data_IF_753391423517
#
_entry.id   IF_753391423517
#
_cell.length_a   1.000
_cell.length_b   1.000
_cell.length_c   1.000
_cell.angle_alpha   90.00
_cell.angle_beta   90.00
_cell.angle_gamma   90.00
#
_symmetry.space_group_name_H-M   'P 1'
#
loop_
_entity.id
_entity.type
_entity.pdbx_description
1 polymer ?
#
# COMPACT_ATOMS: atom_id res chain seq x y z
N UNK A 1 -0.51 9.95 -15.01
CA UNK A 1 -1.07 8.76 -15.41
C UNK A 1 -1.79 8.82 -17.05
N UNK A 2 -1.86 8.79 -18.04
CA UNK A 2 -1.83 8.74 -19.52
C UNK A 2 -0.86 8.14 -19.88
N UNK A 3 0.56 7.71 -19.30
CA UNK A 3 1.71 7.35 -19.59
C UNK A 3 1.53 5.71 -18.63
N UNK A 4 0.84 5.64 -17.75
CA UNK A 4 0.66 4.47 -16.66
C UNK A 4 -0.40 3.48 -17.33
N UNK A 5 -1.38 4.37 -17.51
CA UNK A 5 -2.75 3.86 -18.66
C UNK A 5 -2.25 2.61 -20.33
N UNK A 6 -1.52 3.77 -20.59
CA UNK A 6 -0.80 3.11 -21.78
C UNK A 6 0.01 1.75 -21.88
N UNK A 7 0.83 2.15 -20.48
CA UNK A 7 1.51 0.78 -19.95
C UNK A 7 0.80 -0.06 -19.66
N UNK A 8 -0.02 -0.10 -18.89
CA UNK A 8 -0.95 -1.22 -18.38
C UNK A 8 -1.70 -1.69 -19.62
N UNK A 9 -2.47 -0.79 -20.60
CA UNK A 9 -2.91 -1.49 -21.84
C UNK A 9 -2.48 -2.15 -22.91
N UNK A 10 -1.15 -1.92 -22.74
CA UNK A 10 -0.09 -2.75 -23.40
C UNK A 10 0.24 -3.86 -23.04
N UNK A 11 0.51 -4.11 -21.81
CA UNK A 11 0.87 -4.77 -20.99
C UNK A 11 -0.66 -6.06 -21.31
N UNK A 12 -1.97 -5.67 -21.21
CA UNK A 12 -3.28 -6.06 -20.84
C UNK A 12 -2.86 -7.12 -22.18
N UNK A 13 -2.80 -6.20 -23.48
CA UNK A 13 -2.71 -6.51 -24.89
C UNK A 13 -1.99 -7.52 -24.62
N UNK A 14 -0.63 -7.70 -25.10
CA UNK A 14 0.14 -8.22 -24.79
C UNK A 14 0.29 -9.97 -24.50
N UNK A 15 -0.29 -9.81 -22.60
CA UNK A 15 0.35 -11.20 -21.72
C UNK A 15 -0.73 -11.88 -22.42
N UNK A 16 -1.80 -11.70 -22.98
CA UNK A 16 -2.65 -13.17 -24.14
C UNK A 16 -1.48 -13.49 -24.76
N UNK A 17 -1.38 -12.55 -25.99
CA UNK A 17 -0.53 -13.13 -27.35
C UNK A 17 1.04 -13.76 -26.55
N UNK A 18 1.68 -13.72 -25.86
CA UNK A 18 2.41 -13.87 -25.27
C UNK A 18 2.71 -14.97 -24.55
N UNK A 19 1.63 -14.92 -23.96
CA UNK A 19 1.21 -16.45 -22.46
C UNK A 19 0.93 -17.73 -23.54
N UNK A 20 -0.18 -17.26 -24.22
CA UNK A 20 -0.81 -18.37 -25.20
C UNK A 20 -0.09 -18.87 -26.56
N UNK A 21 1.33 -17.95 -26.92
CA UNK A 21 1.72 -18.34 -28.30
C UNK A 21 1.03 -17.95 -29.69
N UNK A 22 0.20 -17.28 -29.19
CA UNK A 22 -0.57 -16.60 -30.63
C UNK A 22 0.30 -15.80 -31.87
N UNK A 23 1.95 -15.60 -31.67
CA UNK A 23 2.40 -15.35 -32.67
C UNK A 23 3.72 -16.33 -33.11
N UNK A 24 2.96 -17.53 -32.80
CA UNK A 24 3.90 -18.51 -33.25
C UNK A 24 5.48 -18.92 -32.79
N UNK A 25 5.57 -17.67 -31.54
CA UNK A 25 6.85 -17.94 -31.38
C UNK A 25 6.52 -18.58 -29.40
N UNK A 26 7.49 -19.74 -29.31
CA UNK A 26 6.52 -20.73 -27.59
C UNK A 26 7.26 -20.06 -26.28
N UNK A 27 7.51 -18.56 -26.60
CA UNK A 27 7.44 -17.93 -25.16
C UNK A 27 6.68 -18.44 -23.98
N UNK A 28 6.18 -19.46 -24.00
CA UNK A 28 4.77 -20.24 -22.83
C UNK A 28 4.93 -19.40 -21.54
N UNK A 29 4.24 -19.42 -20.77
CA UNK A 29 3.55 -19.23 -19.90
C UNK A 29 4.23 -18.01 -18.82
N UNK A 30 4.80 -18.07 -17.84
CA UNK A 30 5.98 -16.84 -17.11
C UNK A 30 6.61 -16.17 -17.69
N UNK A 31 7.37 -16.66 -18.95
CA UNK A 31 8.69 -15.95 -19.64
C UNK A 31 7.67 -15.23 -20.47
N UNK A 32 6.48 -15.89 -21.18
CA UNK A 32 6.03 -14.97 -21.50
C UNK A 32 5.22 -12.99 -21.58
N UNK A 33 4.25 -13.72 -20.05
CA UNK A 33 4.66 -12.90 -19.01
C UNK A 33 5.19 -11.75 -18.51
N UNK A 34 6.45 -12.30 -18.14
CA UNK A 34 7.38 -11.21 -18.12
C UNK A 34 7.65 -10.54 -19.60
N UNK A 35 8.06 -11.08 -20.52
CA UNK A 35 8.28 -10.26 -21.26
C UNK A 35 7.46 -9.55 -21.78
N UNK A 36 6.04 -9.47 -21.81
CA UNK A 36 5.03 -8.71 -21.83
C UNK A 36 4.72 -7.17 -21.08
N UNK A 37 4.92 -7.92 -19.78
CA UNK A 37 5.22 -6.59 -18.54
C UNK A 37 6.63 -5.52 -18.61
N UNK A 38 7.70 -6.43 -19.34
CA UNK A 38 8.85 -5.38 -19.98
C UNK A 38 8.47 -4.60 -21.01
N UNK A 39 7.75 -5.18 -21.61
CA UNK A 39 7.81 -3.96 -23.14
C UNK A 39 6.25 -3.29 -22.52
N UNK A 40 5.40 -3.39 -21.66
CA UNK A 40 4.09 -2.16 -21.25
C UNK A 40 5.03 -1.04 -20.13
N UNK A 41 6.38 -1.54 -19.14
CA UNK A 41 6.90 -0.75 -19.08
C UNK A 41 7.65 0.14 -19.42
N UNK A 42 8.22 -0.29 -20.96
CA UNK A 42 9.22 0.12 -21.14
C UNK A 42 8.19 1.50 -22.53
N UNK A 43 7.00 1.08 -23.25
CA UNK A 43 6.31 1.86 -23.28
C UNK A 43 5.46 3.01 -22.24
N UNK A 44 5.30 2.72 -21.32
CA UNK A 44 5.12 3.51 -20.15
C UNK A 44 5.84 4.79 -19.88
N UNK A 45 7.48 4.09 -19.83
CA UNK A 45 8.50 5.31 -19.68
C UNK A 45 8.94 6.00 -21.08
N UNK A 46 8.74 5.64 -21.84
CA UNK A 46 8.99 6.04 -23.20
C UNK A 46 7.70 7.07 -23.71
N UNK A 47 6.38 6.91 -23.44
CA UNK A 47 5.47 7.78 -23.32
C UNK A 47 5.72 8.85 -21.58
N UNK A 48 6.28 8.80 -20.47
CA UNK A 48 6.13 9.71 -19.76
C UNK A 48 7.30 10.25 -20.03
N UNK A 49 8.90 10.06 -21.32
CA UNK A 49 9.75 10.80 -21.41
C UNK A 49 9.39 11.57 -22.57
N UNK A 50 8.34 11.21 -23.61
CA UNK A 50 7.76 11.80 -24.57
C UNK A 50 6.79 13.13 -24.16
N UNK A 51 5.67 13.00 -23.04
CA UNK A 51 5.61 14.39 -22.09
C UNK A 51 5.93 14.86 -21.60
N UNK A 52 6.99 14.73 -20.92
CA UNK A 52 8.27 15.45 -20.40
C UNK A 52 8.84 16.56 -21.11
N UNK A 53 9.79 15.68 -22.25
CA UNK A 53 10.33 16.49 -23.56
C UNK A 53 9.60 17.75 -24.17
N UNK A 54 8.45 17.32 -24.45
CA UNK A 54 7.48 17.97 -25.76
C UNK A 54 6.41 19.27 -25.04
N UNK A 55 6.20 18.61 -24.06
CA UNK A 55 4.95 19.15 -22.92
C UNK A 55 4.92 19.75 -21.61
N UNK A 56 6.31 19.77 -20.62
CA UNK A 56 6.29 20.22 -19.41
C UNK A 56 7.28 21.21 -19.82
N UNK A 57 6.84 22.37 -19.51
CA UNK A 57 7.89 23.36 -19.44
C UNK A 57 8.63 23.86 -18.63
N UNK A 58 8.01 23.33 -17.12
CA UNK A 58 8.84 23.16 -15.94
C UNK A 58 10.05 22.46 -15.89
N UNK A 59 10.18 21.62 -16.50
CA UNK A 59 11.66 20.61 -16.32
C UNK A 59 12.26 20.58 -17.74
N UNK A 60 13.40 21.22 -18.16
CA UNK A 60 13.98 21.27 -19.01
C UNK A 60 15.43 20.08 -18.95
N UNK A 61 15.34 18.64 -19.63
CA UNK A 61 16.39 17.54 -19.25
C UNK A 61 17.35 17.94 -20.26
N UNK A 62 18.10 18.37 -19.54
CA UNK A 62 19.69 18.71 -20.20
C UNK A 62 20.73 17.69 -20.03
N UNK A 63 21.40 17.38 -20.57
CA UNK A 63 22.67 16.59 -20.00
C UNK A 63 24.08 17.21 -20.30
N UNK A 64 23.86 18.61 -20.59
CA UNK A 64 25.25 19.70 -20.63
C UNK A 64 25.46 20.17 -19.44
N UNK A 65 26.64 19.39 -19.07
CA UNK A 65 27.32 19.95 -17.54
C UNK A 65 26.79 19.47 -16.61
N UNK A 66 25.83 18.57 -16.71
CA UNK A 66 25.63 17.50 -15.51
C UNK A 66 27.02 16.90 -14.64
N UNK A 67 26.46 17.46 -12.97
CA UNK A 67 27.85 16.91 -12.17
C UNK A 67 26.59 16.57 -11.08
N UNK A 68 27.34 15.08 -10.51
CA UNK A 68 26.37 14.89 -9.16
C UNK A 68 26.55 15.58 -7.99
N UNK A 69 25.41 16.03 -7.65
CA UNK A 69 25.90 17.10 -6.62
C UNK A 69 25.36 16.22 -5.23
N UNK A 70 26.94 15.93 -4.42
CA UNK A 70 26.26 15.18 -2.77
C UNK A 70 25.06 16.27 -2.07
N UNK A 71 24.76 17.23 -2.08
CA UNK A 71 23.79 18.06 -1.85
C UNK A 71 22.75 17.29 -2.10
N UNK A 72 22.06 17.23 -3.72
CA UNK A 72 21.03 17.02 -3.86
C UNK A 72 20.69 15.34 -3.48
N UNK A 73 22.01 14.87 -3.75
CA UNK A 73 21.94 13.28 -3.35
C UNK A 73 21.04 12.85 -1.99
N UNK A 74 22.18 13.95 -0.88
CA UNK A 74 21.89 13.55 0.28
C UNK A 74 20.41 13.86 0.56
N UNK A 75 19.63 14.69 0.08
CA UNK A 75 18.43 15.26 0.27
C UNK A 75 17.18 14.08 -0.83
N UNK A 76 17.46 13.57 -1.61
CA UNK A 76 17.16 12.35 -1.98
C UNK A 76 17.13 11.06 -1.40
N UNK A 77 18.49 11.04 -0.78
CA UNK A 77 18.37 9.79 0.20
C UNK A 77 17.42 10.26 1.96
N UNK A 78 17.92 11.43 2.03
CA UNK A 78 16.91 12.08 3.31
C UNK A 78 15.33 11.93 3.25
N UNK A 79 14.70 11.81 2.15
CA UNK A 79 13.36 11.73 2.04
C UNK A 79 13.23 10.21 1.43
N UNK A 80 14.17 9.66 0.75
CA UNK A 80 13.92 8.21 0.41
C UNK A 80 13.73 7.08 1.06
N UNK A 81 14.85 7.24 2.41
CA UNK A 81 15.44 6.24 3.48
C UNK A 81 14.29 5.43 4.62
N UNK A 82 13.68 6.96 4.77
CA UNK A 82 12.00 6.62 5.34
C UNK A 82 10.98 5.38 4.59
N UNK A 83 10.75 6.07 3.39
CA UNK A 83 10.16 5.26 2.19
C UNK A 83 10.35 3.47 2.28
N UNK A 84 11.80 3.68 1.84
CA UNK A 84 12.81 2.07 2.44
C UNK A 84 12.34 1.43 3.00
N UNK A 85 12.65 2.04 4.38
CA UNK A 85 12.52 1.45 5.74
C UNK A 85 11.08 0.56 5.80
N UNK A 86 10.03 1.92 5.37
CA UNK A 86 8.48 1.05 5.59
C UNK A 86 8.06 -0.13 4.71
N UNK A 87 8.93 -0.22 3.74
CA UNK A 87 8.81 -1.48 2.52
C UNK A 87 9.30 -2.51 3.31
N UNK A 88 10.96 -2.09 3.41
CA UNK A 88 11.41 -3.23 4.40
C UNK A 88 10.52 -3.89 5.32
N UNK A 89 10.11 -2.90 6.29
CA UNK A 89 9.04 -3.22 7.30
C UNK A 89 8.23 -4.53 7.09
N UNK A 90 7.41 -3.70 5.73
CA UNK A 90 6.59 -4.71 5.43
C UNK A 90 7.00 -6.15 4.80
N UNK A 91 7.79 -6.60 4.11
CA UNK A 91 8.07 -7.50 3.56
C UNK A 91 9.10 -8.45 4.94
N UNK A 92 9.52 -7.93 5.88
CA UNK A 92 9.69 -8.49 7.43
C UNK A 92 8.58 -8.90 8.23
N UNK A 93 7.76 -8.16 8.49
CA UNK A 93 6.24 -8.44 8.39
C UNK A 93 5.72 -9.89 8.26
N UNK A 94 5.83 -9.75 6.87
CA UNK A 94 5.47 -10.91 5.79
C UNK A 94 6.18 -11.90 5.95
N UNK A 95 7.24 -12.33 6.51
CA UNK A 95 8.28 -13.27 6.36
C UNK A 95 7.99 -13.73 7.38
N UNK A 96 7.81 -12.75 8.88
CA UNK A 96 7.75 -13.30 10.22
C UNK A 96 6.21 -13.99 10.32
N UNK A 97 5.18 -13.63 9.42
CA UNK A 97 3.75 -14.14 9.45
C UNK A 97 3.86 -15.42 8.77
N UNK A 98 4.63 -15.35 7.90
CA UNK A 98 4.52 -17.05 7.41
C UNK A 98 5.57 -17.78 8.32
N UNK A 99 6.71 -17.82 8.97
CA UNK A 99 7.04 -18.45 9.91
C UNK A 99 6.02 -18.74 10.96
N UNK A 100 5.36 -17.85 11.47
CA UNK A 100 4.55 -18.32 12.25
C UNK A 100 3.56 -18.90 11.82
N UNK A 101 2.64 -19.22 10.64
CA UNK A 101 1.62 -19.62 10.16
C UNK A 101 2.06 -21.03 9.95
N UNK A 102 3.63 -21.54 8.97
CA UNK A 102 3.80 -22.32 8.96
C UNK A 102 3.90 -23.85 10.29
N UNK A 103 3.71 -23.18 11.12
CA UNK A 103 3.76 -23.68 12.86
C UNK A 103 2.81 -24.59 12.66
N UNK A 104 1.91 -24.21 12.04
CA UNK A 104 0.55 -24.77 11.88
C UNK A 104 0.07 -25.62 10.86
N UNK A 105 0.37 -25.14 9.66
CA UNK A 105 0.03 -25.49 8.50
C UNK A 105 0.65 -25.22 7.20
N UNK A 106 0.74 -25.55 6.78
CA UNK A 106 1.29 -24.79 4.89
C UNK A 106 0.01 -24.70 4.18
N UNK A 107 -1.15 -25.46 4.85
CA UNK A 107 -2.34 -24.72 4.20
C UNK A 107 -2.90 -23.08 4.79
N UNK A 108 -2.39 -22.78 6.21
CA UNK A 108 -2.56 -21.75 7.18
C UNK A 108 -1.67 -20.24 6.14
N UNK A 109 -0.41 -20.93 5.60
CA UNK A 109 0.06 -20.01 4.75
C UNK A 109 -0.23 -19.58 3.53
N UNK A 110 -1.32 -20.60 3.00
CA UNK A 110 -1.63 -20.42 1.39
C UNK A 110 -3.05 -19.61 1.83
N UNK A 111 -3.59 -19.57 2.58
CA UNK A 111 -4.79 -18.98 3.37
C UNK A 111 -4.59 -17.23 3.34
N UNK A 112 -2.94 -17.09 4.22
CA UNK A 112 -2.58 -15.83 4.18
C UNK A 112 -2.41 -14.96 3.04
N UNK A 113 -1.24 -16.01 1.78
CA UNK A 113 -1.18 -15.58 0.83
C UNK A 113 -2.47 -14.91 -0.04
N UNK A 114 -3.33 -16.20 -0.51
CA UNK A 114 -4.59 -15.56 -0.84
C UNK A 114 -5.37 -14.11 -0.07
N UNK A 115 -5.18 -14.15 1.09
CA UNK A 115 -5.70 -12.52 1.39
C UNK A 115 -4.88 -11.50 1.65
N UNK A 116 -3.84 -11.58 1.29
CA UNK A 116 -3.20 -10.54 0.95
C UNK A 116 -3.23 -10.59 -0.56
N UNK A 117 -3.17 -11.31 -1.39
CA UNK A 117 -3.89 -10.44 -2.58
C UNK A 117 -4.92 -9.84 -2.79
N UNK A 118 -6.09 -10.46 -1.91
CA UNK A 118 -7.30 -9.70 -2.07
C UNK A 118 -7.52 -8.72 -1.24
N UNK A 119 -6.71 -8.80 -0.38
CA UNK A 119 -6.60 -7.41 0.74
C UNK A 119 -5.95 -6.12 -0.36
N UNK A 120 -5.20 -6.36 -1.24
CA UNK A 120 -4.45 -5.74 -2.46
C UNK A 120 -5.68 -4.88 -3.25
N UNK A 121 -6.50 -5.66 -3.48
CA UNK A 121 -7.89 -4.87 -4.27
C UNK A 121 -9.00 -4.32 -3.32
N UNK A 122 -8.62 -4.31 -2.51
CA UNK A 122 -9.34 -3.22 -1.37
C UNK A 122 -8.27 -1.77 -1.13
N UNK A 123 -7.36 -2.11 -1.05
CA UNK A 123 -6.07 -1.03 -0.61
C UNK A 123 -5.67 -0.35 -1.73
N UNK A 124 -5.93 -0.86 -2.99
CA UNK A 124 -5.09 0.03 -3.94
C UNK A 124 -6.31 1.27 -4.55
N UNK A 125 -7.54 0.89 -4.46
CA UNK A 125 -8.50 2.81 -4.28
C UNK A 125 -7.65 3.59 -3.32
N UNK A 126 -7.11 3.43 -1.86
CA UNK A 126 -6.39 3.94 -1.08
C UNK A 126 -5.20 4.67 -1.12
N UNK A 127 -4.62 3.68 -2.03
CA UNK A 127 -3.35 4.51 -2.84
C UNK A 127 -3.65 4.98 -3.76
N UNK A 128 -4.82 4.82 -4.67
CA UNK A 128 -5.09 6.46 -5.77
C UNK A 128 -5.33 7.39 -4.59
N UNK A 129 -6.43 7.05 -4.13
CA UNK A 129 -6.64 8.34 -3.15
C UNK A 129 -5.09 9.23 -2.76
N UNK A 130 -4.80 8.77 -2.49
CA UNK A 130 -3.34 9.46 -1.26
C UNK A 130 -2.45 10.07 -2.58
N UNK A 131 -2.53 9.40 -3.29
CA UNK A 131 -1.61 9.63 -4.25
C UNK A 131 -1.96 11.18 -4.91
N UNK A 132 -3.39 11.41 -5.24
CA UNK A 132 -4.57 12.50 -5.13
C UNK A 132 -4.44 13.78 -4.08
N UNK A 133 -4.36 13.04 -2.76
CA UNK A 133 -4.36 13.40 -1.59
C UNK A 133 -2.86 14.90 -1.18
N UNK A 134 -1.83 13.87 -1.34
CA UNK A 134 -0.61 14.15 -0.95
C UNK A 134 -0.17 15.72 -1.73
N UNK A 135 -0.41 15.97 -3.05
CA UNK A 135 -0.10 17.32 -3.62
C UNK A 135 -1.27 17.99 -3.36
N UNK A 136 -2.37 18.02 -3.40
CA UNK A 136 -3.58 18.96 -2.75
C UNK A 136 -3.06 19.30 -1.46
N UNK A 137 -2.13 18.70 -0.64
CA UNK A 137 -2.20 19.17 0.82
C UNK A 137 -1.01 19.81 0.83
N UNK A 138 0.02 19.35 -0.06
CA UNK A 138 1.43 20.12 0.06
C UNK A 138 1.06 21.36 -0.56
N UNK A 139 0.69 21.54 -1.36
CA UNK A 139 0.33 23.16 -2.04
C UNK A 139 -0.34 23.68 -1.30
N UNK A 140 -1.63 23.26 -0.89
CA UNK A 140 -2.62 24.08 0.18
C UNK A 140 -1.88 24.71 1.39
N UNK A 141 -0.76 23.62 1.99
CA UNK A 141 0.51 23.88 3.01
C UNK A 141 1.20 24.99 2.60
N UNK A 142 2.00 24.75 1.29
CA UNK A 142 2.86 25.78 1.11
C UNK A 142 1.74 27.61 0.40
N UNK A 143 0.72 27.43 0.16
CA UNK A 143 -0.27 28.47 0.27
C UNK A 143 -0.74 29.22 1.66
N UNK A 144 -0.34 28.48 2.78
CA UNK A 144 -0.37 29.06 4.22
C UNK A 144 -2.30 28.58 4.17
N UNK A 145 -2.88 27.77 3.87
CA UNK A 145 -4.50 27.27 3.64
C UNK A 145 -4.83 26.64 4.45
N UNK A 146 -4.64 26.45 5.81
CA UNK A 146 -5.10 25.63 6.72
C UNK A 146 -6.30 24.39 6.96
N UNK A 147 -7.58 25.92 6.66
CA UNK A 147 -8.47 25.50 6.28
C UNK A 147 -8.92 24.24 4.93
N UNK A 148 -8.14 24.97 3.92
CA UNK A 148 -8.55 23.70 2.80
C UNK A 148 -7.49 22.43 2.96
N UNK A 149 -6.21 22.55 4.15
CA UNK A 149 -5.77 21.20 3.96
C UNK A 149 -6.59 20.47 5.27
N UNK A 150 -7.05 21.26 6.23
CA UNK A 150 -8.02 20.34 7.19
C UNK A 150 -8.85 19.57 6.46
N UNK A 151 -9.98 20.13 5.66
CA UNK A 151 -10.90 19.88 4.88
C UNK A 151 -10.35 18.76 4.00
N UNK A 152 -9.39 18.49 3.35
CA UNK A 152 -8.86 18.04 2.62
C UNK A 152 -8.61 16.27 3.12
N UNK A 153 -7.39 16.57 4.48
CA UNK A 153 -7.66 15.53 5.15
C UNK A 153 -9.16 14.69 5.76
N UNK A 154 -10.08 15.69 6.13
CA UNK A 154 -11.23 14.95 6.60
C UNK A 154 -12.08 14.24 5.50
N UNK A 155 -12.53 14.74 3.93
CA UNK A 155 -12.88 14.34 3.05
C UNK A 155 -11.96 12.67 2.65
N UNK A 156 -10.78 12.84 2.65
CA UNK A 156 -10.04 11.63 2.36
C UNK A 156 -9.89 10.34 3.05
N UNK A 157 -10.06 10.59 4.58
CA UNK A 157 -10.41 9.94 5.97
C UNK A 157 -11.72 9.39 5.87
N UNK A 158 -12.64 10.66 5.22
CA UNK A 158 -14.28 9.89 4.77
C UNK A 158 -14.42 8.84 3.53
N UNK A 159 -13.79 9.17 2.89
CA UNK A 159 -13.45 8.03 1.41
C UNK A 159 -13.16 7.29 1.66
N UNK A 160 -11.62 7.27 1.88
CA UNK A 160 -10.82 5.94 2.76
C UNK A 160 -11.71 4.64 3.79
N UNK A 161 -12.67 5.44 4.85
CA UNK A 161 -13.46 4.22 5.58
C UNK A 161 -14.61 3.68 4.73
N UNK A 162 -15.14 4.70 3.91
CA UNK A 162 -16.03 4.36 2.82
C UNK A 162 -15.71 3.31 2.30
N UNK A 163 -14.47 3.16 1.30
CA UNK A 163 -13.92 1.81 0.69
C UNK A 163 -13.42 1.36 1.77
N UNK A 164 -12.54 1.50 2.61
CA UNK A 164 -12.90 -0.20 3.73
C UNK A 164 -14.09 -0.52 4.26
N UNK A 165 -14.84 -0.07 4.52
CA UNK A 165 -16.23 -0.50 4.69
C UNK A 165 -16.73 -1.25 3.74
N UNK A 166 -16.89 -0.55 2.65
CA UNK A 166 -16.64 -1.82 1.48
C UNK A 166 -16.29 -3.01 1.15
N UNK A 167 -14.92 -2.84 1.87
CA UNK A 167 -13.98 -4.03 1.70
C UNK A 167 -14.57 -4.95 2.67
N UNK A 168 -14.57 -4.16 4.05
CA UNK A 168 -15.05 -5.33 5.26
C UNK A 168 -16.47 -5.49 4.56
N UNK A 169 -17.41 -5.30 4.32
CA UNK A 169 -18.14 -6.13 3.97
C UNK A 169 -18.30 -7.15 2.90
N UNK A 170 -17.60 -6.99 1.93
CA UNK A 170 -17.13 -8.04 1.01
C UNK A 170 -16.62 -8.87 1.97
N UNK A 171 -15.44 -9.07 2.49
CA UNK A 171 -14.79 -10.24 3.26
C UNK A 171 -16.00 -10.82 4.67
N UNK A 172 -17.06 -10.07 5.29
CA UNK A 172 -17.72 -10.39 6.26
C UNK A 172 -18.74 -11.71 5.81
N UNK A 173 -19.36 -10.68 4.41
CA UNK A 173 -20.97 -11.31 3.82
C UNK A 173 -20.26 -12.60 2.73
N UNK A 174 -19.09 -12.34 2.76
CA UNK A 174 -18.97 -13.31 1.04
C UNK A 174 -17.97 -13.82 1.49
N UNK A 175 -16.95 -14.22 1.93
CA UNK A 175 -15.55 -14.65 2.27
C UNK A 175 -15.38 -16.16 1.62
N UNK A 176 -16.42 -17.06 1.31
CA UNK A 176 -16.60 -18.15 0.50
C UNK A 176 -16.20 -18.13 -0.86
N UNK A 177 -16.94 -17.07 -1.23
CA UNK A 177 -17.33 -16.75 -2.19
C UNK A 177 -15.70 -15.79 -3.20
N UNK A 178 -15.86 -15.60 -2.31
CA UNK A 178 -13.91 -14.50 -2.27
C UNK A 178 -13.01 -15.69 -2.55
N UNK A 179 -13.26 -16.36 -1.59
CA UNK A 179 -11.75 -17.73 -1.28
C UNK A 179 -12.28 -18.51 -3.00
N UNK A 180 -13.05 -18.56 -3.32
CA UNK A 180 -13.71 -20.03 -4.55
C UNK A 180 -13.13 -19.16 -5.89
N UNK A 181 -12.87 -17.39 -5.91
CA UNK A 181 -12.08 -17.25 -7.37
C UNK A 181 -10.78 -17.81 -7.34
N UNK A 182 -10.38 -18.20 -5.83
CA UNK A 182 -8.97 -18.89 -5.98
C UNK A 182 -8.61 -20.53 -5.93
N UNK A 183 -9.84 -20.89 -6.55
CA UNK A 183 -10.05 -22.40 -6.35
C UNK A 183 -9.53 -23.25 -5.26
N UNK A 184 -9.75 -21.96 -4.27
CA UNK A 184 -9.91 -23.10 -2.54
C UNK A 184 -10.42 -24.33 -2.14
N UNK A 185 -9.68 -24.67 -1.93
CA UNK A 185 -9.75 -26.42 -1.56
C UNK A 185 -10.74 -26.34 0.29
N UNK A 186 -11.53 -27.88 0.17
CA UNK A 186 -12.12 -27.79 1.39
C UNK A 186 -11.77 -27.19 2.84
N UNK A 187 -9.96 -27.81 3.13
CA UNK A 187 -9.41 -27.21 3.64
C UNK A 187 -9.01 -25.96 4.44
N UNK A 188 -8.91 -25.48 3.07
CA UNK A 188 -8.50 -23.82 2.78
C UNK A 188 -9.46 -23.35 3.15
N UNK A 189 -11.36 -23.19 2.55
CA UNK A 189 -11.81 -22.50 3.45
C UNK A 189 -12.71 -22.92 4.51
N UNK A 190 -11.98 -24.07 5.38
CA UNK A 190 -11.92 -24.21 6.68
C UNK A 190 -11.60 -23.21 7.73
N UNK A 191 -10.03 -23.03 7.15
CA UNK A 191 -9.12 -21.77 7.92
C UNK A 191 -9.33 -20.46 7.40
N UNK A 192 -9.70 -20.82 6.19
CA UNK A 192 -9.78 -19.04 5.52
C UNK A 192 -10.76 -18.18 5.75
N UNK A 193 -12.08 -18.79 5.86
CA UNK A 193 -13.45 -18.02 6.15
C UNK A 193 -13.20 -17.21 7.71
N UNK A 194 -13.00 -18.58 8.14
CA UNK A 194 -12.59 -17.58 9.65
C UNK A 194 -11.55 -16.40 9.89
N UNK A 195 -10.65 -17.00 9.22
CA UNK A 195 -9.30 -15.57 8.88
C UNK A 195 -9.88 -14.49 8.56
N UNK A 196 -10.52 -14.43 7.42
CA UNK A 196 -11.18 -13.41 6.70
C UNK A 196 -12.29 -12.30 7.38
N UNK A 197 -12.68 -12.76 7.85
CA UNK A 197 -14.28 -12.61 8.76
C UNK A 197 -13.15 -11.48 10.42
N UNK A 198 -12.32 -12.68 10.76
CA UNK A 198 -11.72 -12.11 12.00
C UNK A 198 -10.47 -10.58 11.38
N UNK A 199 -9.63 -11.23 10.12
CA UNK A 199 -9.20 -10.28 9.75
C UNK A 199 -9.69 -8.71 8.99
N UNK A 200 -10.68 -8.99 8.41
CA UNK A 200 -11.18 -7.96 8.20
C UNK A 200 -11.97 -6.65 9.02
N UNK A 201 -12.15 -7.29 10.28
CA UNK A 201 -12.04 -6.07 11.41
C UNK A 201 -11.02 -4.87 11.29
N UNK A 202 -10.03 -5.10 10.89
CA UNK A 202 -9.09 -4.26 10.73
C UNK A 202 -9.30 -3.50 10.10
N UNK A 203 -10.00 -3.53 8.57
CA UNK A 203 -10.47 -2.51 7.30
C UNK A 203 -10.66 -1.50 8.20
N UNK A 204 -11.93 -1.57 9.06
CA UNK A 204 -12.58 -0.26 9.82
C UNK A 204 -11.94 0.92 10.57
N UNK A 205 -10.50 0.44 10.68
CA UNK A 205 -9.59 1.72 11.03
C UNK A 205 -8.51 1.92 10.52
N UNK A 206 -8.19 0.72 9.51
CA UNK A 206 -7.14 1.31 8.54
C UNK A 206 -7.15 1.82 7.57
N UNK A 207 -8.17 2.49 7.07
CA UNK A 207 -8.46 3.80 6.38
C UNK A 207 -8.00 5.24 7.01
N UNK A 208 -8.29 5.28 8.06
CA UNK A 208 -7.91 6.55 8.45
C UNK A 208 -6.58 6.41 9.18
N UNK A 209 -5.78 5.47 9.82
CA UNK A 209 -4.72 5.13 9.93
C UNK A 209 -3.29 5.21 8.57
N UNK A 210 -3.92 4.80 7.13
CA UNK A 210 -3.08 5.08 6.16
C UNK A 210 -3.25 6.05 5.59
N UNK A 211 -4.50 7.11 5.57
CA UNK A 211 -4.37 8.34 5.46
C UNK A 211 -3.62 9.62 5.53
N UNK A 212 -3.56 9.24 7.21
CA UNK A 212 -2.98 9.99 8.68
C UNK A 212 -1.47 10.02 7.71
N UNK A 213 -1.15 8.56 7.30
CA UNK A 213 0.57 8.17 7.30
C UNK A 213 0.88 8.94 6.35
N UNK A 214 0.00 9.20 5.00
CA UNK A 214 0.20 9.77 3.83
C UNK A 214 0.24 11.12 4.19
N UNK A 215 -0.48 12.32 5.38
CA UNK A 215 -0.87 13.35 5.38
C UNK A 215 0.94 13.48 6.30
N UNK A 216 1.22 12.82 7.09
CA UNK A 216 2.77 12.96 7.81
C UNK A 216 3.67 13.45 6.58
N UNK A 217 3.67 12.46 5.47
CA UNK A 217 4.39 12.71 4.59
C UNK A 217 4.19 13.78 3.62
N UNK A 218 3.34 14.36 3.50
CA UNK A 218 2.93 15.36 2.95
C UNK A 218 3.25 16.54 3.29
N UNK A 219 3.73 16.46 5.14
CA UNK A 219 3.97 18.13 5.31
C UNK A 219 5.03 17.48 5.49
N UNK A 220 5.97 16.90 5.01
CA UNK A 220 7.26 16.75 5.26
C UNK A 220 7.62 15.85 6.67
N UNK A 221 6.83 15.01 7.49
CA UNK A 221 7.11 14.65 8.57
C UNK A 221 7.20 13.28 8.65
N UNK A 222 7.65 12.50 7.02
CA UNK A 222 8.02 10.97 7.05
C UNK A 222 8.56 10.09 8.07
N UNK A 223 9.23 10.76 9.11
CA UNK A 223 9.55 9.70 10.43
C UNK A 223 8.46 9.24 11.39
N UNK A 224 6.94 9.85 11.21
CA UNK A 224 6.40 9.63 12.07
C UNK A 224 5.56 8.53 11.29
N UNK A 225 5.18 8.93 10.36
CA UNK A 225 4.82 7.55 9.23
C UNK A 225 5.00 6.19 9.43
N UNK A 226 6.70 6.37 9.15
CA UNK A 226 7.77 5.14 9.72
C UNK A 226 7.78 4.49 10.71
N UNK A 227 7.85 5.72 11.76
CA UNK A 227 7.30 5.21 13.47
C UNK A 227 5.98 4.51 13.69
N UNK A 228 4.75 4.84 13.10
CA UNK A 228 3.89 3.98 12.94
C UNK A 228 3.75 2.52 12.19
N UNK A 229 4.35 2.87 11.14
CA UNK A 229 4.60 1.51 10.47
C UNK A 229 5.66 0.22 11.09
N UNK A 230 6.62 1.33 11.66
CA UNK A 230 7.67 -0.03 12.24
C UNK A 230 7.08 -0.59 13.57
N UNK A 231 6.46 0.65 14.43
CA UNK A 231 5.48 -0.23 15.65
C UNK A 231 4.47 -1.04 14.95
N UNK A 232 3.82 -0.72 14.63
CA UNK A 232 2.66 -1.58 14.13
C UNK A 232 2.70 -3.18 13.58
N UNK A 233 4.21 -3.22 12.48
CA UNK A 233 4.40 -4.34 11.65
C UNK A 233 4.78 -5.01 12.87
N UNK A 234 6.13 -4.41 13.20
CA UNK A 234 7.58 -5.26 14.15
C UNK A 234 6.97 -5.68 15.49
N UNK A 235 6.80 -4.48 16.43
CA UNK A 235 6.62 -3.99 17.52
C UNK A 235 4.93 -4.63 18.18
N UNK A 236 3.92 -4.76 17.71
CA UNK A 236 2.73 -4.80 17.72
C UNK A 236 2.58 -6.29 17.10
N UNK A 237 2.45 -6.42 15.42
CA UNK A 237 1.77 -7.69 15.39
C UNK A 237 2.30 -8.88 15.33
N UNK A 238 3.53 -8.71 15.04
CA UNK A 238 4.81 -9.96 15.46
C UNK A 238 4.29 -10.57 16.68
N UNK A 239 4.77 -9.89 17.60
CA UNK A 239 4.94 -10.52 18.98
C UNK A 239 3.22 -10.48 19.37
N UNK A 240 2.25 -9.65 19.04
CA UNK A 240 0.69 -9.95 19.49
C UNK A 240 0.61 -11.69 18.42
N UNK A 241 0.90 -11.38 17.25
CA UNK A 241 0.65 -13.05 16.64
C UNK A 241 1.59 -14.32 16.97
N UNK A 242 2.58 -13.71 17.62
CA UNK A 242 3.24 -15.32 18.62
C UNK A 242 2.69 -15.55 19.60
N UNK A 243 2.07 -14.17 20.59
CA UNK A 243 1.92 -14.89 22.01
C UNK A 243 0.36 -15.60 21.86
N UNK A 244 -0.67 -14.84 20.61
CA UNK A 244 -1.49 -15.45 20.04
C UNK A 244 -1.32 -17.29 19.35
N UNK A 245 0.09 -17.15 18.59
CA UNK A 245 0.13 -18.69 18.36
C UNK A 245 0.30 -19.45 19.69
N UNK A 246 0.59 -18.95 20.78
CA UNK A 246 1.29 -20.02 21.47
C UNK A 246 -0.57 -20.96 22.18
N UNK A 247 -1.58 -20.34 21.92
CA UNK A 247 -2.84 -21.37 22.30
C UNK A 247 -3.06 -22.48 21.65
N UNK A 248 -2.29 -22.52 20.26
CA UNK A 248 -2.41 -23.60 19.59
C UNK A 248 -3.65 -23.37 18.63
N UNK A 249 -4.39 -22.20 18.45
CA UNK A 249 -5.19 -22.44 17.06
C UNK A 249 -5.08 -21.17 16.15
N UNK A 250 -4.76 -21.29 15.63
CA UNK A 250 -4.38 -20.97 14.57
C UNK A 250 -5.42 -19.47 13.84
N UNK A 251 -7.20 -19.83 14.36
CA UNK A 251 -7.84 -18.47 14.57
C UNK A 251 -7.68 -17.18 15.25
N UNK A 252 -6.85 -17.79 16.63
CA UNK A 252 -6.35 -16.44 17.32
C UNK A 252 -5.17 -15.84 16.88
N UNK A 253 -4.29 -16.38 16.21
CA UNK A 253 -3.38 -15.51 14.98
C UNK A 253 -3.95 -14.89 14.27
N UNK A 254 -4.96 -14.37 13.98
CA UNK A 254 -5.89 -13.43 13.24
C UNK A 254 -6.03 -12.39 13.71
N UNK A 255 -6.20 -12.30 15.07
CA UNK A 255 -6.83 -10.55 15.93
C UNK A 255 -5.68 -10.12 16.10
N UNK A 256 -4.22 -10.53 15.65
CA UNK A 256 -3.13 -9.86 15.73
C UNK A 256 -2.98 -8.49 14.74
N UNK A 257 -3.83 -8.52 14.01
CA UNK A 257 -4.47 -7.47 12.94
C UNK A 257 -4.96 -6.34 13.71
N UNK A 258 -6.05 -7.17 13.78
CA UNK A 258 -7.08 -6.00 14.71
C UNK A 258 -5.97 -5.44 16.02
N UNK A 259 -5.84 -6.09 16.55
CA UNK A 259 -4.97 -5.55 17.89
C UNK A 259 -3.62 -4.71 17.44
N UNK A 260 -2.89 -4.90 16.69
CA UNK A 260 -1.75 -3.85 15.47
C UNK A 260 -2.54 -2.62 15.27
N UNK A 261 -3.57 -2.75 14.71
CA UNK A 261 -4.54 -1.20 13.86
C UNK A 261 -5.11 -0.50 14.82
N UNK A 262 -5.56 -0.81 15.71
CA UNK A 262 -5.74 0.01 17.40
C UNK A 262 -4.53 0.52 17.61
N UNK A 263 -3.32 0.12 17.83
CA UNK A 263 -1.99 0.83 18.50
C UNK A 263 -1.87 1.81 17.20
N UNK A 264 -1.88 1.46 15.86
CA UNK A 264 -1.58 2.14 14.71
C UNK A 264 -2.07 3.64 14.31
N UNK A 265 -3.83 3.10 15.02
CA UNK A 265 -4.71 4.38 14.96
C UNK A 265 -4.26 5.14 15.73
N UNK A 266 -4.42 4.76 17.24
CA UNK A 266 -3.76 5.27 18.21
C UNK A 266 -2.71 6.82 18.14
N UNK A 267 -1.81 5.83 17.85
CA UNK A 267 -0.26 6.43 17.21
C UNK A 267 -0.65 7.09 16.18
N UNK A 268 -1.56 7.17 15.58
CA UNK A 268 -1.29 7.64 14.20
C UNK A 268 -2.31 9.45 14.78
N UNK A 269 -3.26 9.18 15.99
CA UNK A 269 -4.10 10.30 15.67
C UNK A 269 -3.04 11.15 17.36
N UNK A 270 -2.38 10.30 17.85
CA UNK A 270 -1.30 11.19 18.99
C UNK A 270 -0.63 12.39 17.78
N UNK A 271 -0.07 11.89 17.26
CA UNK A 271 1.24 11.74 16.15
C UNK A 271 0.49 13.48 14.82
N UNK A 272 -1.03 13.29 14.92
CA UNK A 272 -1.82 13.93 14.25
C UNK A 272 -2.29 14.97 15.12
N UNK A 273 -2.25 14.87 16.08
CA UNK A 273 -2.46 15.60 17.28
C UNK A 273 -1.77 16.69 17.60
N UNK A 274 0.12 16.52 17.31
CA UNK A 274 1.37 16.85 17.58
C UNK A 274 1.24 17.49 16.22
N UNK A 275 1.16 17.41 15.19
CA UNK A 275 1.29 18.20 14.00
C UNK A 275 0.38 18.63 13.74
N UNK A 276 -0.63 18.72 14.23
CA UNK A 276 -2.23 20.15 14.32
C UNK A 276 -1.82 21.28 14.78
N UNK A 277 -1.27 20.99 15.76
CA UNK A 277 -0.64 22.16 16.69
C UNK A 277 0.58 22.88 16.40
N UNK A 278 1.37 21.95 16.18
CA UNK A 278 3.05 22.51 15.23
C UNK A 278 3.13 22.56 14.37
N UNK A 279 2.58 22.35 13.22
CA UNK A 279 2.89 22.71 12.01
C UNK A 279 1.28 23.14 11.30
N UNK A 280 0.29 23.29 11.29
CA UNK A 280 -0.78 23.57 10.90
C UNK A 280 -1.59 24.92 11.70
N UNK A 281 -1.50 24.34 12.86
CA UNK A 281 -1.99 25.85 13.75
C UNK A 281 -1.57 26.90 13.82
N UNK A 282 0.21 26.78 13.01
CA UNK A 282 0.67 28.42 13.60
C UNK A 282 0.41 29.21 11.85
N UNK A 283 -0.04 27.97 10.79
CA UNK A 283 -0.39 28.39 9.65
C UNK A 283 -1.63 29.98 9.85
N UNK A 284 -2.71 29.66 10.80
CA UNK A 284 -3.46 30.67 10.82
C UNK A 284 -3.23 32.13 11.34
N UNK A 285 -1.99 32.24 11.86
CA UNK A 285 -1.12 33.68 11.82
C UNK A 285 0.05 33.56 10.92
#
# INVERSE_FOLDING_TARGET
MISQLVGAVVNIILDPIFIFGYCGQALSGTTGAAVATVIGQFCGAGMTLFFNLNKNPDIQISFKGFRPSAKAIGRIYTVGLPSIAMQCVGSLMTFGMNLILMAFSATAVAVFGVYFKLQSFVFMPIIGLNNGMVPIISYNYGARRPDRVKKTIKLAVCYAEGIMLVGFCIFQFAPRQVLGIFAASDAMLAIGVPAMRIICLHFLLAGASIVLSSVFQALGNGIFSLIVSVCRQLFVLRPAAWLLAQTGNVNNVWWAFFIAEIVSVLMSLAFYARINKTTIAPLYH
#
